data_IF_447508153691
#
_entry.id   IF_447508153691
#
_cell.length_a   1.000
_cell.length_b   1.000
_cell.length_c   1.000
_cell.angle_alpha   90.00
_cell.angle_beta   90.00
_cell.angle_gamma   90.00
#
_symmetry.space_group_name_H-M   'P 1'
#
loop_
_entity.id
_entity.type
_entity.pdbx_description
1 polymer ?
#
# COMPACT_ATOMS: atom_id res chain seq x y z
N UNK A 1 -17.93 -23.10 1.74
CA UNK A 1 -17.08 -21.78 0.43
C UNK A 1 -15.66 -21.20 1.23
N UNK A 2 -14.60 -21.46 0.86
CA UNK A 2 -13.56 -20.95 1.05
C UNK A 2 -12.97 -19.28 0.59
N UNK A 3 -14.37 -19.13 -0.42
CA UNK A 3 -13.63 -17.98 -1.02
C UNK A 3 -13.37 -16.48 0.10
N UNK A 4 -12.40 -16.11 0.03
CA UNK A 4 -11.67 -15.13 0.70
C UNK A 4 -12.83 -13.53 -0.46
N UNK A 5 -13.33 -12.89 0.77
CA UNK A 5 -14.40 -12.09 -0.20
C UNK A 5 -13.43 -10.48 -0.29
N UNK A 6 -14.06 -9.39 -1.25
CA UNK A 6 -13.29 -8.20 -1.62
C UNK A 6 -13.07 -7.53 -0.49
N UNK A 7 -13.65 -7.63 0.48
CA UNK A 7 -12.89 -6.40 2.03
C UNK A 7 -11.51 -7.02 2.22
N UNK A 8 -11.10 -8.89 2.34
CA UNK A 8 -9.47 -9.06 2.33
C UNK A 8 -8.54 -8.81 1.76
N UNK A 9 -9.07 -8.63 0.20
CA UNK A 9 -7.72 -7.85 -0.38
C UNK A 9 -7.61 -6.63 -0.47
N UNK A 10 -8.48 -5.76 0.49
CA UNK A 10 -8.28 -4.01 0.43
C UNK A 10 -7.51 -4.06 1.80
N UNK A 11 -7.52 -4.84 2.60
CA UNK A 11 -6.69 -5.07 4.15
C UNK A 11 -5.93 -5.86 3.37
N UNK A 12 -5.16 -6.33 2.59
CA UNK A 12 -3.94 -7.02 2.53
C UNK A 12 -3.35 -5.91 2.02
N UNK A 13 -3.50 -5.24 0.92
CA UNK A 13 -3.51 -3.82 0.39
C UNK A 13 -2.92 -3.16 1.42
N UNK A 14 -3.63 -2.03 1.95
CA UNK A 14 -3.54 -1.75 3.10
C UNK A 14 -2.54 -2.10 4.01
N UNK A 15 -2.52 -2.75 4.69
CA UNK A 15 -1.68 -3.80 5.68
C UNK A 15 -0.14 -3.52 5.14
N UNK A 16 -0.06 -4.25 3.62
CA UNK A 16 1.22 -4.00 3.17
C UNK A 16 1.90 -2.69 2.41
N UNK A 17 0.88 -1.36 2.15
CA UNK A 17 1.45 -0.18 2.13
C UNK A 17 1.98 0.65 3.58
N UNK A 18 0.94 0.48 4.14
CA UNK A 18 1.41 0.89 5.84
C UNK A 18 2.93 -0.04 6.69
N UNK A 19 3.17 -1.32 6.24
CA UNK A 19 4.60 -1.47 6.59
C UNK A 19 5.44 -1.46 5.76
N UNK A 20 5.16 -0.90 4.25
CA UNK A 20 6.29 -0.38 3.18
C UNK A 20 6.61 1.06 3.75
N UNK A 21 5.43 1.52 4.48
CA UNK A 21 5.71 3.25 5.01
C UNK A 21 6.73 3.20 6.31
N UNK A 22 6.10 2.40 7.11
CA UNK A 22 7.10 1.92 8.58
C UNK A 22 8.27 1.94 8.67
N UNK A 23 8.34 0.87 7.72
CA UNK A 23 9.87 0.49 7.07
C UNK A 23 10.78 1.42 6.82
N UNK A 24 10.64 2.30 6.11
CA UNK A 24 11.27 3.23 5.22
C UNK A 24 11.39 4.53 6.12
N UNK A 25 10.13 4.84 6.89
CA UNK A 25 10.62 6.12 7.35
C UNK A 25 11.26 6.04 8.63
N UNK A 26 12.01 7.42 9.15
CA UNK A 26 11.97 7.55 10.48
C UNK A 26 11.10 7.68 11.61
N UNK A 27 10.77 7.57 12.62
CA UNK A 27 10.03 7.21 13.82
C UNK A 27 9.12 9.15 13.54
N UNK A 28 10.35 10.15 13.45
CA UNK A 28 9.39 11.08 13.59
C UNK A 28 8.57 11.31 12.15
N UNK A 29 8.74 10.91 11.24
CA UNK A 29 7.82 10.75 9.98
C UNK A 29 6.35 9.83 10.00
N UNK A 30 7.05 8.69 10.74
CA UNK A 30 5.59 7.80 10.35
C UNK A 30 4.42 8.21 11.92
N UNK A 31 5.36 8.98 12.78
CA UNK A 31 4.22 9.87 14.17
C UNK A 31 3.78 10.94 13.32
N UNK A 32 4.20 11.69 12.72
CA UNK A 32 3.98 13.02 11.93
C UNK A 32 3.02 12.95 10.76
N UNK A 33 2.54 11.76 10.33
CA UNK A 33 1.72 11.93 8.96
C UNK A 33 0.71 10.57 9.20
N UNK A 34 -0.06 10.92 8.32
CA UNK A 34 -1.27 9.53 8.00
C UNK A 34 -1.20 9.36 6.50
N UNK A 35 -1.40 8.33 6.06
CA UNK A 35 -2.17 7.77 4.82
C UNK A 35 -3.03 7.40 4.70
N UNK A 36 -3.79 8.15 3.93
CA UNK A 36 -5.21 8.26 3.59
C UNK A 36 -5.31 7.33 2.02
N UNK A 37 -6.23 6.34 2.01
CA UNK A 37 -6.65 6.01 0.68
C UNK A 37 -7.23 6.69 -0.30
N UNK A 38 -6.85 6.60 -1.76
CA UNK A 38 -7.81 8.06 -2.16
C UNK A 38 -8.48 6.71 -3.10
N UNK A 39 -8.19 5.94 -4.05
CA UNK A 39 -8.41 4.84 -4.76
C UNK A 39 -7.73 3.53 -5.14
N UNK A 40 -8.88 2.75 -5.15
CA UNK A 40 -7.85 1.13 -5.48
C UNK A 40 -8.69 0.95 -6.88
N UNK A 41 -7.97 -0.11 -7.69
CA UNK A 41 -8.41 -0.81 -9.03
C UNK A 41 -8.06 -1.95 -8.77
N UNK A 42 -8.80 -2.85 -8.95
CA UNK A 42 -8.35 -4.62 -8.51
C UNK A 42 -8.77 -5.15 -9.33
N UNK A 43 -7.83 -6.11 -10.36
CA UNK A 43 -8.04 -7.02 -11.43
C UNK A 43 -7.66 -8.45 -10.69
N UNK A 44 -9.25 -8.85 -10.60
CA UNK A 44 -9.24 -10.39 -9.97
C UNK A 44 -8.79 -11.45 -10.86
N UNK A 45 -7.68 -12.17 -10.69
CA UNK A 45 -6.81 -13.37 -11.68
C UNK A 45 -7.58 -14.75 -10.93
N UNK A 46 -7.73 -15.02 -9.91
CA UNK A 46 -7.66 -16.44 -9.32
C UNK A 46 -8.55 -15.77 -7.85
N UNK A 47 -9.67 -17.13 -7.75
CA UNK A 47 -9.63 -16.77 -6.34
C UNK A 47 -9.15 -17.08 -4.82
N UNK A 48 -8.84 -16.51 -4.11
CA UNK A 48 -8.35 -17.05 -3.16
C UNK A 48 -9.29 -17.62 -1.86
N UNK A 49 -8.39 -18.58 -0.84
CA UNK A 49 -9.26 -19.33 -0.22
C UNK A 49 -8.96 -19.08 1.30
N UNK A 50 -9.71 -19.53 2.04
CA UNK A 50 -9.39 -19.31 3.74
C UNK A 50 -7.69 -19.78 4.41
N UNK A 51 -7.71 -20.91 3.90
CA UNK A 51 -6.32 -21.73 3.86
C UNK A 51 -4.91 -20.98 3.10
N UNK A 52 -5.54 -20.42 2.12
CA UNK A 52 -4.63 -20.04 1.33
C UNK A 52 -2.80 -19.18 2.18
N UNK A 53 -2.17 -19.61 1.90
CA UNK A 53 -0.71 -18.81 2.26
C UNK A 53 -0.76 -18.10 1.04
N UNK A 54 -1.02 -16.05 1.53
CA UNK A 54 -1.07 -15.24 0.68
C UNK A 54 0.00 -14.36 1.06
N UNK A 55 0.81 -13.74 -0.58
CA UNK A 55 1.81 -12.98 0.06
C UNK A 55 1.70 -11.83 -0.90
N UNK A 56 1.57 -10.53 -0.57
CA UNK A 56 0.82 -9.08 -1.07
C UNK A 56 2.52 -8.35 -0.94
N UNK A 57 2.81 -8.26 -2.67
CA UNK A 57 4.21 -7.56 -2.87
C UNK A 57 3.75 -6.28 -2.89
N UNK A 58 4.37 -5.33 -2.52
CA UNK A 58 4.16 -3.90 -2.68
C UNK A 58 5.68 -3.51 -3.38
N UNK A 59 4.75 -2.42 -4.42
CA UNK A 59 5.96 -1.59 -5.49
C UNK A 59 5.36 -0.15 -5.65
N UNK A 60 6.08 0.77 -4.99
CA UNK A 60 5.94 1.67 -5.13
C UNK A 60 6.16 2.98 -6.60
N UNK A 61 4.92 2.99 -7.24
CA UNK A 61 5.68 3.34 -8.43
C UNK A 61 5.80 5.17 -9.06
N UNK A 62 4.99 5.91 -8.79
CA UNK A 62 5.34 7.04 -8.14
C UNK A 62 5.49 7.78 -6.78
N UNK A 63 5.89 9.03 -6.47
CA UNK A 63 5.22 10.01 -5.69
C UNK A 63 5.14 11.22 -6.41
N UNK A 64 3.92 11.98 -6.10
CA UNK A 64 3.63 13.24 -6.93
C UNK A 64 3.12 14.25 -5.55
N UNK A 65 3.90 15.01 -5.29
CA UNK A 65 3.48 15.96 -4.13
C UNK A 65 2.97 15.05 -3.23
N UNK A 66 1.88 15.10 -2.49
CA UNK A 66 1.67 14.31 -1.20
C UNK A 66 0.91 12.96 -1.64
N UNK A 67 1.27 12.64 -3.06
CA UNK A 67 0.19 11.57 -3.54
C UNK A 67 1.43 10.53 -3.88
N UNK A 68 0.92 9.25 -3.18
CA UNK A 68 2.02 7.85 -3.31
C UNK A 68 0.95 7.02 -4.35
N UNK A 69 1.38 6.14 -5.15
CA UNK A 69 1.21 5.25 -6.24
C UNK A 69 1.66 4.13 -6.29
N UNK A 70 0.80 2.97 -5.73
CA UNK A 70 1.34 1.58 -5.50
C UNK A 70 0.92 0.76 -6.60
N UNK A 71 1.50 -0.26 -6.77
CA UNK A 71 0.80 -1.59 -7.25
C UNK A 71 1.16 -2.30 -6.51
N UNK A 72 -0.08 -3.40 -5.91
CA UNK A 72 0.03 -4.55 -4.97
C UNK A 72 -0.08 -5.82 -5.21
N UNK A 73 1.12 -6.70 -5.68
CA UNK A 73 0.32 -8.26 -6.17
C UNK A 73 0.19 -9.04 -5.24
N UNK A 74 -0.58 -9.52 -5.28
CA UNK A 74 -1.16 -10.80 -4.46
C UNK A 74 -1.07 -12.01 -4.98
N UNK A 75 -0.20 -12.61 -4.27
CA UNK A 75 -0.15 -14.57 -4.66
C UNK A 75 -0.45 -15.43 -3.91
N UNK A 76 -0.61 -16.74 -4.02
CA UNK A 76 0.13 -17.81 -3.12
C UNK A 76 0.89 -18.59 -4.24
N UNK A 77 1.90 -18.73 -3.88
CA UNK A 77 3.01 -19.82 -4.82
C UNK A 77 3.17 -18.50 -5.62
N UNK A 78 3.13 -19.23 -6.57
CA UNK A 78 3.78 -18.71 -8.31
C UNK A 78 2.23 -18.06 -8.91
N UNK A 79 0.88 -18.60 -8.20
CA UNK A 79 -0.55 -17.96 -8.62
C UNK A 79 -0.56 -16.27 -8.47
N UNK A 80 -0.77 -15.50 -9.30
CA UNK A 80 -0.82 -14.04 -9.10
C UNK A 80 -2.93 -14.08 -9.25
N UNK A 81 -3.29 -14.04 -7.79
CA UNK A 81 -4.58 -13.55 -7.53
C UNK A 81 -5.42 -12.72 -7.73
N UNK A 82 -4.30 -11.55 -7.53
CA UNK A 82 -4.88 -10.33 -7.87
C UNK A 82 -4.02 -9.12 -8.01
N UNK A 83 -3.97 -8.25 -8.83
CA UNK A 83 -3.61 -7.22 -8.87
C UNK A 83 -4.04 -6.05 -8.27
N UNK A 84 -3.55 -5.14 -7.35
CA UNK A 84 -4.46 -3.50 -6.93
C UNK A 84 -3.45 -2.28 -7.34
N UNK A 85 -4.23 -1.63 -8.47
CA UNK A 85 -3.21 -0.35 -8.14
C UNK A 85 -3.96 0.65 -7.23
N UNK A 86 -3.01 1.16 -6.12
CA UNK A 86 -3.56 1.88 -5.52
C UNK A 86 -2.98 3.42 -5.03
N UNK A 87 -3.66 4.41 -4.79
CA UNK A 87 -3.06 5.99 -4.90
C UNK A 87 -3.74 6.41 -3.79
N UNK A 88 -2.81 7.01 -3.04
CA UNK A 88 -2.48 7.25 -1.28
C UNK A 88 -2.48 8.42 -1.16
N UNK A 89 -2.74 9.66 -0.48
CA UNK A 89 -2.69 10.77 -0.07
C UNK A 89 -1.68 10.84 1.69
N UNK A 90 -0.92 11.65 1.75
CA UNK A 90 -0.06 11.98 2.71
C UNK A 90 -0.75 12.81 3.23
N UNK A 91 -1.28 13.07 4.28
CA UNK A 91 -1.51 14.29 5.47
C UNK A 91 -0.48 14.35 6.82
N UNK A 92 -0.45 15.29 7.38
CA UNK A 92 -0.42 15.83 8.21
C UNK A 92 -1.25 15.25 9.02
N UNK A 93 -0.40 15.17 10.19
CA UNK A 93 -1.26 14.14 11.96
C UNK A 93 -1.72 15.28 12.61
N UNK A 94 -1.23 16.35 12.56
CA UNK A 94 -2.23 17.32 13.28
C UNK A 94 -3.55 17.80 12.42
N UNK A 95 -2.68 18.62 11.17
CA UNK A 95 -3.55 19.62 10.58
C UNK A 95 -4.95 18.55 10.18
N UNK A 96 -4.52 17.57 9.30
CA UNK A 96 -5.16 16.63 8.47
C UNK A 96 -5.37 17.20 7.22
N UNK A 97 -4.29 18.15 6.85
CA UNK A 97 -4.05 18.58 5.05
C UNK A 97 -3.13 17.77 4.31
N UNK A 98 -2.98 17.74 3.17
CA UNK A 98 -2.24 16.94 2.55
C UNK A 98 -0.58 17.96 2.85
N UNK A 99 0.21 17.07 3.02
CA UNK A 99 1.50 17.31 3.12
C UNK A 99 2.43 16.14 2.62
N UNK A 100 3.25 17.54 1.49
CA UNK A 100 4.40 16.32 0.88
C UNK A 100 5.78 16.29 1.62
N UNK A 101 6.02 14.88 1.21
CA UNK A 101 7.21 14.00 2.03
C UNK A 101 8.31 15.12 1.31
N UNK A 102 9.30 15.04 2.75
CA UNK A 102 11.10 15.73 2.46
C UNK A 102 11.82 14.68 1.55
N UNK A 103 12.13 15.51 0.81
CA UNK A 103 13.14 14.94 -0.29
C UNK A 103 14.34 13.79 0.58
N UNK A 104 14.50 13.89 1.59
CA UNK A 104 15.22 12.89 1.99
C UNK A 104 14.37 11.83 2.23
N UNK A 105 12.93 11.88 2.99
CA UNK A 105 12.45 10.58 2.60
C UNK A 105 11.76 9.96 1.89
N UNK A 106 11.03 10.79 0.41
CA UNK A 106 10.90 10.30 -0.76
C UNK A 106 12.41 9.38 -1.14
N UNK A 107 13.48 10.21 -1.04
CA UNK A 107 14.50 9.19 -1.72
C UNK A 107 14.46 8.05 -1.02
N UNK A 108 14.17 7.46 0.47
CA UNK A 108 14.45 6.05 1.05
C UNK A 108 12.98 5.24 0.58
N UNK A 109 11.82 6.04 -0.16
CA UNK A 109 10.67 5.18 -1.31
C UNK A 109 11.73 4.80 -2.28
N UNK A 110 12.71 5.53 -2.74
CA UNK A 110 12.83 4.71 -4.30
C UNK A 110 14.21 3.88 -3.78
N UNK A 111 15.08 4.80 -3.05
CA UNK A 111 16.12 3.89 -2.34
C UNK A 111 16.71 2.57 -2.24
N UNK A 112 15.58 2.25 -1.38
CA UNK A 112 15.73 1.04 -0.57
C UNK A 112 15.28 -0.18 -1.58
#
# INVERSE_FOLDING_TARGET
>A
MGHVNNAYYLKWVQDAVVAHWQNIAPPQAVAGHLWVALKHEITYRKPAFLDDQVIATVVLEKVHGARAFYETIIRRGEDVLAEVKSSWCCLDAETLRPARLAEDIKRRFFGS
#
